data_IF_663275111478
#
_entry.id   IF_663275111478
#
_cell.length_a   1.000
_cell.length_b   1.000
_cell.length_c   1.000
_cell.angle_alpha   90.00
_cell.angle_beta   90.00
_cell.angle_gamma   90.00
#
_symmetry.space_group_name_H-M   'P 1'
#
loop_
_entity.id
_entity.type
_entity.pdbx_description
1 polymer ?
#
# COMPACT_ATOMS: atom_id res chain seq x y z
N UNK A 1 11.76 -0.50 0.85
CA UNK A 1 12.83 -0.51 0.56
C UNK A 1 12.83 1.22 0.17
N UNK A 2 14.19 1.52 0.81
CA UNK A 2 14.71 2.72 0.27
C UNK A 2 15.72 2.56 -0.09
N UNK A 3 15.60 2.61 -1.86
CA UNK A 3 16.66 2.25 -3.05
C UNK A 3 17.79 3.69 -2.98
N UNK A 4 17.43 4.77 -2.99
CA UNK A 4 18.51 5.85 -3.32
C UNK A 4 18.79 6.18 -4.09
N UNK A 5 17.83 5.36 -5.34
CA UNK A 5 18.07 5.31 -6.57
C UNK A 5 16.98 5.32 -7.45
N UNK A 6 15.88 5.60 -7.14
CA UNK A 6 14.37 5.00 -7.59
C UNK A 6 14.63 4.66 -9.33
N UNK A 7 15.11 6.08 -10.01
CA UNK A 7 15.20 5.56 -11.08
C UNK A 7 15.95 4.29 -12.08
N UNK A 8 16.78 4.22 -11.17
CA UNK A 8 17.71 2.73 -11.28
C UNK A 8 17.27 1.51 -11.02
N UNK A 9 16.62 1.62 -9.52
CA UNK A 9 16.11 0.14 -9.02
C UNK A 9 14.79 -0.25 -9.53
N UNK A 10 13.97 0.60 -9.91
CA UNK A 10 12.62 0.48 -10.48
C UNK A 10 12.58 0.44 -11.98
N UNK A 11 11.98 -0.45 -12.74
CA UNK A 11 11.98 -1.01 -13.67
C UNK A 11 10.36 -1.42 -14.63
N UNK A 12 10.60 -0.66 -15.45
CA UNK A 12 8.84 -1.12 -16.64
C UNK A 12 9.42 -2.20 -16.91
N UNK A 13 8.63 -3.06 -17.07
CA UNK A 13 8.93 -4.68 -18.08
C UNK A 13 8.06 -4.35 -19.52
N UNK A 14 8.72 -4.44 -20.06
CA UNK A 14 8.66 -4.40 -21.77
C UNK A 14 7.78 -5.58 -22.71
N UNK A 15 7.81 -6.73 -22.20
CA UNK A 15 7.77 -8.07 -22.19
C UNK A 15 9.39 -8.84 -22.58
N UNK A 16 9.21 -10.04 -23.08
CA UNK A 16 10.19 -10.92 -22.86
C UNK A 16 11.51 -10.31 -23.77
N UNK A 17 12.59 -10.80 -22.95
CA UNK A 17 13.80 -10.66 -23.54
C UNK A 17 13.86 -11.63 -24.65
N UNK A 18 15.40 -11.27 -25.19
CA UNK A 18 15.95 -12.08 -26.87
C UNK A 18 16.09 -13.62 -26.25
N UNK A 19 15.83 -14.00 -25.53
CA UNK A 19 16.33 -15.49 -25.08
C UNK A 19 15.38 -15.87 -23.29
N UNK A 20 15.46 -16.92 -23.53
CA UNK A 20 14.63 -17.25 -22.02
C UNK A 20 15.39 -17.12 -20.88
N UNK A 21 14.39 -16.59 -19.78
CA UNK A 21 14.95 -16.15 -18.43
C UNK A 21 15.97 -14.86 -18.72
N UNK A 22 15.17 -13.66 -19.48
CA UNK A 22 15.99 -12.32 -20.09
C UNK A 22 13.85 -11.46 -19.73
N UNK A 23 14.10 -10.72 -19.62
CA UNK A 23 13.14 -9.77 -19.33
C UNK A 23 13.55 -8.40 -20.33
N UNK A 24 13.01 -8.28 -20.98
CA UNK A 24 13.36 -6.38 -21.49
C UNK A 24 12.45 -5.17 -20.60
N UNK A 25 13.21 -4.24 -20.33
CA UNK A 25 12.60 -3.50 -19.10
C UNK A 25 13.00 -1.80 -19.90
N UNK A 26 12.46 -1.16 -18.89
CA UNK A 26 12.70 0.54 -19.00
C UNK A 26 13.04 0.75 -17.48
N UNK A 27 13.74 1.76 -17.62
CA UNK A 27 14.19 2.58 -16.03
C UNK A 27 13.46 3.58 -16.41
N UNK A 28 13.57 4.63 -15.09
CA UNK A 28 12.95 5.81 -14.29
C UNK A 28 13.73 7.13 -15.66
N UNK A 29 15.16 6.43 -16.01
CA UNK A 29 16.00 7.32 -16.64
C UNK A 29 15.99 7.13 -18.37
N UNK A 30 14.81 6.45 -18.72
CA UNK A 30 15.04 6.37 -20.31
C UNK A 30 15.96 5.33 -20.26
N UNK A 31 16.89 4.41 -19.81
CA UNK A 31 17.69 3.30 -20.14
C UNK A 31 16.32 2.05 -20.90
N UNK A 32 16.89 1.54 -21.61
CA UNK A 32 15.96 0.18 -22.18
C UNK A 32 16.89 -0.59 -22.20
N UNK A 33 16.97 -1.91 -21.97
CA UNK A 33 17.55 -3.33 -22.35
C UNK A 33 16.94 -4.81 -21.44
N UNK A 34 18.00 -5.48 -21.85
CA UNK A 34 17.52 -6.91 -21.37
C UNK A 34 17.77 -7.10 -19.53
N UNK A 35 17.33 -7.88 -18.78
CA UNK A 35 18.03 -8.07 -17.31
C UNK A 35 17.64 -9.41 -17.04
N UNK A 36 17.74 -10.19 -16.38
CA UNK A 36 17.87 -11.49 -16.22
C UNK A 36 16.58 -11.53 -15.43
N UNK A 37 15.58 -12.34 -15.52
CA UNK A 37 14.23 -12.46 -14.65
C UNK A 37 14.72 -13.23 -13.13
N UNK A 38 15.61 -13.55 -12.79
CA UNK A 38 16.13 -13.78 -11.71
C UNK A 38 16.64 -12.30 -10.23
N UNK A 39 17.00 -11.77 -11.48
CA UNK A 39 17.34 -10.05 -10.60
C UNK A 39 16.17 -9.33 -10.61
N UNK A 40 15.07 -9.73 -11.21
CA UNK A 40 13.89 -8.58 -10.88
C UNK A 40 12.34 -9.09 -10.38
N UNK A 41 12.25 -8.30 -9.60
CA UNK A 41 10.83 -8.86 -8.21
C UNK A 41 9.87 -7.53 -8.47
N UNK A 42 8.67 -8.87 -8.74
CA UNK A 42 7.64 -7.71 -8.30
C UNK A 42 7.63 -6.57 -7.01
N UNK A 43 7.22 -5.68 -6.82
CA UNK A 43 7.05 -4.32 -5.91
C UNK A 43 5.95 -2.77 -5.81
N UNK A 44 6.04 -3.56 -5.17
CA UNK A 44 5.09 -2.09 -4.25
C UNK A 44 5.49 -0.54 -4.49
N UNK A 45 5.69 0.28 -4.95
CA UNK A 45 6.82 1.45 -5.54
C UNK A 45 5.49 2.54 -4.80
N UNK A 46 4.51 2.14 -4.92
CA UNK A 46 3.37 3.38 -4.24
C UNK A 46 2.53 2.71 -3.65
N UNK A 47 1.50 3.29 -2.98
CA UNK A 47 -0.02 2.93 -2.75
C UNK A 47 -1.10 3.44 -3.59
N UNK A 48 -0.98 4.24 -4.31
CA UNK A 48 -1.73 4.81 -5.80
C UNK A 48 -1.90 3.61 -6.75
N UNK A 49 -0.46 2.51 -6.54
CA UNK A 49 -0.92 1.50 -8.18
C UNK A 49 -1.66 0.39 -7.59
N UNK A 50 -1.46 0.23 -6.34
CA UNK A 50 -2.66 -0.80 -5.53
C UNK A 50 -4.03 -0.37 -5.99
N UNK A 51 -4.80 -1.35 -6.72
CA UNK A 51 -6.36 -0.72 -7.14
C UNK A 51 -7.34 -0.97 -6.03
N UNK A 52 -7.22 -2.43 -5.80
CA UNK A 52 -7.86 -3.38 -4.85
C UNK A 52 -7.21 -3.56 -3.53
N UNK A 53 -7.61 -4.10 -2.37
CA UNK A 53 -7.38 -3.93 -1.18
C UNK A 53 -6.24 -4.96 -0.95
N UNK A 54 -6.25 -6.29 -1.86
CA UNK A 54 -5.63 -7.42 -2.09
C UNK A 54 -5.00 -7.33 -3.36
N UNK A 55 -3.85 -7.53 -3.34
CA UNK A 55 -2.60 -6.94 -4.33
C UNK A 55 -2.28 -8.09 -4.90
N UNK A 56 -2.57 -8.22 -6.48
CA UNK A 56 -2.42 -9.28 -7.18
C UNK A 56 -0.98 -8.88 -7.63
N UNK A 57 -0.16 -9.82 -7.68
CA UNK A 57 1.74 -9.12 -8.08
C UNK A 57 1.18 -9.20 -9.62
N UNK A 58 0.67 -9.86 -10.47
CA UNK A 58 1.17 -9.43 -11.76
C UNK A 58 0.49 -7.84 -12.22
N UNK A 59 -0.23 -7.29 -11.71
CA UNK A 59 -0.66 -6.26 -11.47
C UNK A 59 0.41 -5.09 -11.40
N UNK A 60 1.00 -5.38 -10.82
CA UNK A 60 2.07 -4.09 -10.64
C UNK A 60 3.08 -4.11 -11.69
N UNK A 61 2.96 -2.42 -11.79
CA UNK A 61 3.80 -2.01 -12.73
C UNK A 61 5.01 -2.32 -13.14
N UNK A 62 5.58 -1.96 -11.53
CA UNK A 62 7.29 -2.33 -11.39
C UNK A 62 7.64 -3.72 -11.13
N UNK A 63 8.62 -3.71 -11.52
CA UNK A 63 10.01 -4.80 -10.92
C UNK A 63 11.00 -4.22 -10.33
N UNK A 64 11.47 -4.08 -9.06
CA UNK A 64 12.94 -4.01 -8.20
C UNK A 64 13.76 -4.83 -9.00
N UNK A 65 14.84 -3.81 -9.41
CA UNK A 65 16.26 -4.65 -9.19
C UNK A 65 16.86 -5.27 -7.85
N UNK A 66 16.76 -6.45 -7.94
CA UNK A 66 17.16 -7.46 -6.35
C UNK A 66 18.21 -8.47 -6.92
N UNK A 67 19.67 -7.52 -6.56
CA UNK A 67 20.85 -8.52 -6.83
C UNK A 67 21.82 -8.08 -5.85
N UNK A 68 22.15 -8.90 -5.01
CA UNK A 68 23.26 -9.59 -4.17
C UNK A 68 24.70 -9.83 -4.24
N UNK A 69 24.74 -10.00 -5.89
CA UNK A 69 25.88 -10.80 -5.81
C UNK A 69 26.80 -9.73 -6.53
N UNK A 70 28.72 -9.95 -6.28
CA UNK A 70 29.58 -9.71 -6.57
C UNK A 70 29.63 -9.42 -7.88
N UNK A 71 30.27 -8.31 -8.86
CA UNK A 71 30.85 -8.33 -10.32
C UNK A 71 31.35 -9.52 -10.38
N UNK A 72 32.32 -9.92 -9.98
CA UNK A 72 33.16 -11.32 -10.47
C UNK A 72 31.83 -12.14 -10.56
N UNK A 73 30.98 -12.81 -9.81
CA UNK A 73 29.82 -13.00 -10.03
C UNK A 73 28.99 -12.99 -11.44
N UNK A 74 28.71 -11.46 -12.05
CA UNK A 74 27.69 -10.74 -12.53
C UNK A 74 28.42 -11.25 -13.38
N UNK A 75 29.87 -11.63 -13.59
CA UNK A 75 30.51 -11.89 -15.36
C UNK A 75 29.73 -12.64 -16.39
N UNK A 76 29.98 -11.67 -17.30
CA UNK A 76 28.91 -12.33 -18.71
C UNK A 76 27.42 -12.00 -17.99
N UNK A 77 26.91 -11.54 -17.51
CA UNK A 77 25.36 -10.92 -17.72
C UNK A 77 24.93 -9.99 -17.90
N UNK A 78 23.58 -9.72 -18.48
CA UNK A 78 23.30 -8.55 -18.79
C UNK A 78 22.95 -7.52 -17.80
N UNK A 79 23.02 -8.14 -16.24
CA UNK A 79 22.86 -7.20 -14.42
C UNK A 79 24.04 -6.72 -14.50
N UNK A 80 25.05 -7.11 -15.02
CA UNK A 80 26.47 -6.50 -14.86
C UNK A 80 26.66 -5.21 -16.06
N UNK A 81 26.35 -5.41 -17.12
CA UNK A 81 26.05 -4.67 -18.06
C UNK A 81 25.01 -3.20 -17.21
N UNK A 82 24.02 -3.42 -16.75
CA UNK A 82 23.31 -2.64 -16.43
C UNK A 82 23.19 -1.87 -15.04
N UNK A 83 24.44 -2.71 -14.40
CA UNK A 83 25.16 -1.93 -12.92
C UNK A 83 26.58 -0.79 -13.42
N UNK A 84 27.04 -1.65 -14.60
CA UNK A 84 28.35 -0.47 -15.12
C UNK A 84 27.30 0.71 -16.26
N UNK A 85 26.30 0.66 -16.65
CA UNK A 85 25.81 2.14 -17.03
C UNK A 85 24.94 2.71 -15.98
N UNK A 86 25.01 2.06 -14.95
CA UNK A 86 24.37 3.06 -13.68
C UNK A 86 25.48 3.54 -12.82
N UNK A 87 26.72 3.17 -12.97
CA UNK A 87 27.60 3.64 -12.63
C UNK A 87 28.50 4.70 -13.43
N UNK A 88 27.84 4.56 -14.57
CA UNK A 88 28.72 6.09 -15.67
C UNK A 88 27.44 6.95 -15.35
N UNK A 89 26.11 6.38 -14.89
CA UNK A 89 25.37 7.45 -14.52
C UNK A 89 25.83 8.54 -12.88
N UNK A 90 26.48 7.80 -12.17
CA UNK A 90 26.91 8.51 -11.02
C UNK A 90 26.07 7.44 -10.24
N UNK A 91 24.69 6.70 -10.30
CA UNK A 91 23.93 6.30 -9.31
C UNK A 91 24.83 5.79 -7.92
N UNK A 92 25.93 5.15 -8.23
CA UNK A 92 27.17 4.69 -7.25
C UNK A 92 27.18 5.63 -6.24
N UNK A 93 27.24 6.73 -6.58
CA UNK A 93 27.92 8.00 -5.61
C UNK A 93 26.98 8.33 -5.06
N UNK A 94 25.22 8.47 -5.29
CA UNK A 94 24.69 9.15 -4.59
C UNK A 94 24.71 8.96 -2.62
N UNK A 95 24.32 9.14 -2.27
CA UNK A 95 24.51 9.20 -0.42
C UNK A 95 23.99 7.93 0.08
N UNK A 96 22.95 7.32 -0.55
CA UNK A 96 22.37 5.87 -0.08
C UNK A 96 23.19 4.95 -0.44
N UNK A 97 23.38 5.11 -1.57
CA UNK A 97 24.10 3.91 -2.78
C UNK A 97 25.53 3.75 -2.37
N UNK A 98 26.23 4.92 -1.98
CA UNK A 98 27.76 5.24 -1.52
C UNK A 98 28.05 4.52 -0.09
N UNK A 99 27.13 4.37 0.69
CA UNK A 99 27.29 3.72 2.03
C UNK A 99 26.89 2.67 1.83
N UNK A 100 27.33 1.72 0.94
CA UNK A 100 26.71 0.35 1.04
C UNK A 100 27.89 -0.08 -0.34
N UNK A 101 28.08 -1.55 0.55
CA UNK A 101 29.59 -2.14 0.50
C UNK A 101 29.18 -2.80 -1.23
N UNK A 102 27.33 -3.30 -1.39
CA UNK A 102 27.73 -3.52 -3.28
C UNK A 102 26.91 -2.31 -3.33
N UNK A 103 26.73 -1.09 -3.79
CA UNK A 103 26.09 0.05 -3.98
C UNK A 103 24.70 -0.51 -4.69
N UNK A 104 24.38 -1.39 -5.40
CA UNK A 104 23.15 -2.06 -6.12
C UNK A 104 22.95 -2.77 -4.95
N UNK A 105 23.19 -3.07 -3.93
CA UNK A 105 22.33 -4.29 -3.24
C UNK A 105 21.46 -3.45 -2.24
N UNK A 106 20.29 -3.77 -2.33
CA UNK A 106 18.84 -3.69 -1.30
C UNK A 106 18.37 -4.56 -0.45
N UNK A 107 17.78 -3.96 0.42
CA UNK A 107 17.25 -4.93 1.52
C UNK A 107 16.15 -5.34 0.59
N UNK A 108 15.97 -7.02 1.21
CA UNK A 108 15.08 -8.24 0.84
C UNK A 108 13.98 -7.98 1.96
N UNK A 109 13.70 -7.40 2.52
CA UNK A 109 12.28 -7.28 3.14
C UNK A 109 10.81 -7.42 2.65
N UNK A 110 10.43 -8.40 2.72
CA UNK A 110 9.24 -8.66 1.84
C UNK A 110 8.14 -8.81 3.26
N UNK A 111 6.45 -9.03 2.88
CA UNK A 111 5.31 -9.09 3.80
C UNK A 111 4.26 -9.11 2.94
N UNK A 112 3.21 -9.53 4.01
CA UNK A 112 2.02 -9.58 3.03
C UNK A 112 0.49 -8.69 3.28
N UNK A 113 1.27 -7.85 4.29
CA UNK A 113 0.40 -6.30 4.98
C UNK A 113 1.15 -5.12 4.38
N UNK A 114 0.33 -4.04 4.14
CA UNK A 114 1.33 -2.73 3.48
C UNK A 114 0.07 -1.37 3.64
N UNK A 115 0.59 -0.47 4.53
CA UNK A 115 0.35 0.44 5.64
C UNK A 115 1.10 2.15 4.50
N UNK A 116 0.02 2.56 3.63
CA UNK A 116 0.45 3.39 2.95
C UNK A 116 0.82 4.75 4.34
N UNK A 117 1.88 5.27 4.07
CA UNK A 117 2.43 6.30 4.61
C UNK A 117 1.82 7.73 5.24
N UNK A 118 1.48 8.05 3.80
CA UNK A 118 0.27 9.13 3.72
C UNK A 118 -1.05 9.08 2.71
N UNK A 119 -2.28 8.93 3.19
CA UNK A 119 -3.64 8.66 2.61
C UNK A 119 -4.31 9.45 2.52
N UNK A 120 -5.24 9.70 1.95
CA UNK A 120 -6.43 10.55 1.95
C UNK A 120 -7.70 10.52 2.12
N UNK A 121 -8.28 9.96 1.27
CA UNK A 121 -10.05 9.58 1.32
C UNK A 121 -9.86 8.10 1.28
N UNK A 122 -9.04 7.39 0.28
CA UNK A 122 -8.82 6.01 -0.21
C UNK A 122 -7.79 5.35 0.92
N UNK A 123 -8.45 4.68 1.58
CA UNK A 123 -7.94 4.33 2.95
C UNK A 123 -7.98 2.70 3.29
N UNK A 124 -6.71 2.07 2.63
CA UNK A 124 -6.85 0.66 2.90
C UNK A 124 -5.38 0.18 3.72
N UNK A 125 -5.54 -1.02 4.29
CA UNK A 125 -4.31 -1.41 4.60
C UNK A 125 -4.06 -2.77 3.21
N UNK A 126 -3.28 -2.55 2.70
CA UNK A 126 -3.19 -3.54 1.54
C UNK A 126 -2.44 -4.56 1.70
N UNK A 127 -3.15 -5.64 1.45
CA UNK A 127 -2.82 -7.63 1.53
C UNK A 127 -2.25 -7.98 0.42
N UNK A 128 -1.75 -8.70 0.38
CA UNK A 128 -1.33 -9.73 -0.36
C UNK A 128 -1.20 -10.87 -0.47
N UNK A 129 -1.90 -12.57 -1.11
CA UNK A 129 -1.55 -13.61 -0.56
C UNK A 129 -0.18 -13.98 -0.40
N UNK A 130 0.78 -13.71 -1.28
CA UNK A 130 2.24 -14.08 -1.51
C UNK A 130 3.10 -12.78 -0.67
N UNK A 131 4.10 -13.28 -0.16
CA UNK A 131 4.92 -12.18 0.19
C UNK A 131 5.15 -10.97 -1.23
N UNK A 132 5.42 -9.79 -0.71
CA UNK A 132 6.12 -8.98 -1.47
C UNK A 132 6.70 -7.66 -1.15
N UNK A 133 7.40 -6.87 -1.92
CA UNK A 133 8.47 -6.09 -1.63
C UNK A 133 7.53 -4.86 -1.40
N UNK A 134 8.15 -3.61 -1.03
CA UNK A 134 7.13 -2.55 -1.14
C UNK A 134 8.59 -1.47 -1.03
N UNK A 135 8.24 -0.42 -1.81
CA UNK A 135 9.05 0.87 -1.52
C UNK A 135 9.14 1.74 -0.08
N UNK A 136 9.44 2.70 0.28
CA UNK A 136 9.57 3.42 1.31
C UNK A 136 8.24 4.08 1.84
N UNK A 137 8.05 4.09 0.94
CA UNK A 137 6.60 4.61 1.04
C UNK A 137 5.49 3.81 1.40
N UNK A 138 5.57 2.61 1.48
CA UNK A 138 4.78 1.90 2.58
C UNK A 138 5.50 1.05 3.76
N UNK A 139 4.92 0.31 4.75
CA UNK A 139 5.21 -0.06 5.91
C UNK A 139 4.72 -1.34 5.58
N UNK A 140 5.61 -2.45 5.61
CA UNK A 140 5.09 -3.98 5.84
C UNK A 140 5.59 -4.46 7.21
N UNK A 141 4.56 -5.54 7.15
CA UNK A 141 4.33 -6.69 8.21
C UNK A 141 3.56 -7.85 7.05
N UNK A 142 3.97 -8.97 8.13
CA UNK A 142 3.31 -10.34 7.86
C UNK A 142 2.37 -10.60 9.02
N UNK A 143 0.86 -10.90 8.28
CA UNK A 143 0.12 -11.07 9.42
C UNK A 143 -0.69 -12.68 9.09
N UNK A 144 -1.44 -12.87 10.03
CA UNK A 144 -2.64 -14.17 8.96
C UNK A 144 -3.66 -13.06 8.37
N UNK A 145 -4.59 -13.96 7.95
CA UNK A 145 -5.52 -13.48 7.08
C UNK A 145 -6.96 -12.68 7.56
N UNK A 146 -7.27 -13.40 8.86
CA UNK A 146 -8.09 -12.70 10.00
C UNK A 146 -7.43 -11.29 9.62
N UNK A 147 -6.34 -10.80 9.98
CA UNK A 147 -5.40 -9.89 10.77
C UNK A 147 -6.25 -9.22 9.68
N UNK A 148 -5.59 -9.44 8.29
CA UNK A 148 -5.25 -8.82 7.23
C UNK A 148 -7.02 -8.33 7.04
N UNK A 149 -7.86 -8.95 7.05
CA UNK A 149 -9.23 -8.35 7.23
C UNK A 149 -9.83 -7.17 7.70
N UNK A 150 -9.18 -7.68 9.02
CA UNK A 150 -9.62 -7.01 10.66
C UNK A 150 -9.48 -5.40 10.14
N UNK A 151 -7.98 -5.51 9.97
CA UNK A 151 -7.36 -4.27 9.31
C UNK A 151 -7.64 -3.22 8.06
N UNK A 152 -8.35 -3.78 7.66
CA UNK A 152 -9.27 -2.67 6.65
C UNK A 152 -10.84 -2.68 7.11
N UNK A 153 -11.08 -2.82 8.42
CA UNK A 153 -12.58 -2.48 8.73
C UNK A 153 -12.71 -1.45 9.13
N UNK A 154 -13.66 -0.73 8.85
CA UNK A 154 -13.87 0.61 9.45
C UNK A 154 -14.21 0.84 10.59
N UNK A 155 -14.19 0.21 11.99
CA UNK A 155 -13.49 0.28 13.29
C UNK A 155 -12.09 0.29 13.34
N UNK A 156 -10.81 -0.05 12.61
CA UNK A 156 -9.91 -0.18 12.49
C UNK A 156 -9.73 0.93 12.01
N UNK A 157 -10.27 1.57 10.79
CA UNK A 157 -10.10 3.31 10.32
C UNK A 157 -10.50 4.26 11.36
N UNK A 158 -11.92 3.91 11.82
CA UNK A 158 -11.65 4.74 12.93
C UNK A 158 -10.56 4.96 13.84
N UNK A 159 -10.23 3.68 14.56
CA UNK A 159 -8.63 4.27 14.97
C UNK A 159 -7.48 4.64 15.26
N UNK A 160 -7.88 4.36 14.05
CA UNK A 160 -6.67 5.03 12.92
C UNK A 160 -6.65 6.42 12.55
N UNK A 161 -7.80 7.16 12.46
CA UNK A 161 -8.25 8.57 11.72
C UNK A 161 -8.21 9.36 13.23
N UNK A 162 -8.23 8.65 14.67
CA UNK A 162 -8.48 9.38 15.56
C UNK A 162 -6.34 9.40 15.98
N UNK A 163 -5.92 8.66 15.81
CA UNK A 163 -4.59 8.59 15.78
C UNK A 163 -3.49 9.13 15.02
N UNK A 164 -4.28 9.40 13.82
CA UNK A 164 -2.83 9.52 12.62
C UNK A 164 -2.87 10.83 12.96
N UNK A 165 -1.67 11.42 12.49
CA UNK A 165 -0.72 12.90 12.05
C UNK A 165 -1.95 13.56 11.23
N UNK A 166 -2.29 14.63 11.73
CA UNK A 166 -2.63 15.27 10.60
C UNK A 166 -1.49 16.13 9.76
N UNK A 167 -1.21 16.19 8.59
CA UNK A 167 -0.59 17.68 7.82
C UNK A 167 -1.42 18.40 7.62
N UNK A 168 -1.55 19.48 7.77
CA UNK A 168 -2.67 20.26 7.30
C UNK A 168 -1.84 20.69 5.74
N UNK A 169 -1.12 20.12 4.86
CA UNK A 169 -0.66 20.66 3.38
C UNK A 169 -1.09 19.79 2.94
N UNK A 170 -0.95 19.62 1.54
CA UNK A 170 -1.00 19.16 0.03
C UNK A 170 -3.07 18.74 -0.29
N UNK A 171 -3.65 19.02 0.49
CA UNK A 171 -4.90 18.56 0.40
C UNK A 171 -5.65 17.37 1.25
N UNK A 172 -5.01 17.54 2.83
CA UNK A 172 -5.33 16.88 3.47
C UNK A 172 -5.26 15.31 3.64
N UNK A 173 -4.19 14.89 3.16
CA UNK A 173 -3.47 13.44 3.87
C UNK A 173 -3.13 13.59 5.46
N UNK A 174 -4.30 12.32 5.58
CA UNK A 174 -3.33 12.22 7.04
C UNK A 174 -1.57 10.63 6.79
N UNK A 175 -0.86 11.10 7.86
CA UNK A 175 0.40 10.27 7.90
C UNK A 175 0.69 9.27 8.87
N UNK A 176 0.67 8.14 8.72
CA UNK A 176 1.07 7.15 9.77
C UNK A 176 2.48 7.25 9.65
N UNK A 177 2.85 7.67 11.00
CA UNK A 177 4.51 6.34 11.07
C UNK A 177 4.75 4.93 11.42
N UNK A 178 5.98 4.71 11.42
CA UNK A 178 5.62 3.34 11.70
C UNK A 178 5.83 2.82 13.13
N UNK A 179 5.77 3.73 14.05
CA UNK A 179 5.58 3.58 15.58
C UNK A 179 4.00 3.71 15.83
N UNK A 180 2.99 4.57 14.90
CA UNK A 180 1.59 4.45 15.12
C UNK A 180 1.10 2.93 14.17
N UNK A 181 1.69 2.27 13.37
CA UNK A 181 1.57 1.24 12.59
C UNK A 181 1.68 0.38 14.21
N UNK A 182 2.39 0.15 14.30
CA UNK A 182 3.03 -0.87 15.44
C UNK A 182 2.11 -1.16 16.54
N UNK A 183 1.12 0.31 17.28
CA UNK A 183 0.41 0.46 18.00
C UNK A 183 -0.67 0.55 17.78
N UNK A 184 -0.96 0.30 16.49
CA UNK A 184 -1.93 0.16 15.70
C UNK A 184 -3.29 -0.32 16.96
N UNK A 185 -4.19 -0.11 17.07
CA UNK A 185 -5.28 -0.72 18.23
C UNK A 185 -6.10 -1.58 16.66
N UNK A 186 -6.35 -2.55 16.86
CA UNK A 186 -7.33 -3.66 16.10
C UNK A 186 -7.69 -4.59 16.83
N UNK A 187 -9.00 -5.42 16.51
CA UNK A 187 -9.52 -6.66 16.96
C UNK A 187 -8.20 -7.65 16.88
N UNK A 188 -8.53 -8.70 17.85
CA UNK A 188 -8.15 -9.92 17.75
C UNK A 188 -8.20 -10.88 16.82
N UNK A 189 -7.08 -11.29 16.12
CA UNK A 189 -7.65 -12.62 15.25
C UNK A 189 -8.69 -13.32 15.45
N UNK A 190 -7.72 -13.67 16.81
CA UNK A 190 -8.66 -15.20 17.71
C UNK A 190 -10.18 -15.12 17.41
N UNK A 191 -10.73 -13.89 17.22
CA UNK A 191 -12.31 -13.52 17.22
C UNK A 191 -12.92 -13.70 15.88
N UNK A 192 -12.50 -14.08 15.17
CA UNK A 192 -12.69 -14.36 13.68
C UNK A 192 -12.37 -15.96 13.29
N UNK A 193 -11.36 -16.35 13.75
CA UNK A 193 -10.57 -17.33 13.45
C UNK A 193 -11.41 -18.61 12.56
N UNK A 194 -12.66 -18.73 13.55
CA UNK A 194 -13.89 -19.58 13.39
C UNK A 194 -14.29 -19.47 12.01
N UNK A 195 -14.23 -18.33 11.17
CA UNK A 195 -14.55 -17.60 10.13
C UNK A 195 -14.02 -17.83 8.95
N UNK A 196 -13.66 -18.90 8.49
CA UNK A 196 -12.07 -18.74 7.45
C UNK A 196 -13.12 -18.51 6.34
N UNK A 197 -14.12 -19.63 5.67
CA UNK A 197 -14.63 -19.77 4.71
C UNK A 197 -15.56 -18.11 4.31
N UNK A 198 -16.22 -17.57 5.34
CA UNK A 198 -16.45 -16.43 5.29
C UNK A 198 -15.03 -15.50 4.65
N UNK A 199 -14.13 -15.66 5.43
CA UNK A 199 -13.25 -14.32 5.44
C UNK A 199 -12.56 -14.76 4.22
N UNK A 200 -12.23 -16.03 3.43
CA UNK A 200 -11.70 -16.19 1.96
C UNK A 200 -12.40 -15.48 0.89
N UNK A 201 -14.16 -15.64 1.26
CA UNK A 201 -15.05 -15.52 -0.09
C UNK A 201 -15.01 -13.78 0.08
N UNK A 202 -14.46 -12.83 1.11
CA UNK A 202 -14.72 -11.42 1.39
C UNK A 202 -13.40 -10.61 0.84
N UNK A 203 -12.34 -11.75 1.07
CA UNK A 203 -11.09 -11.17 0.71
C UNK A 203 -11.33 -11.09 -0.85
N UNK A 204 -11.87 -12.49 -1.86
CA UNK A 204 -11.49 -13.01 -3.12
C UNK A 204 -12.36 -11.35 -3.68
N UNK A 205 -13.88 -11.08 -2.89
CA UNK A 205 -14.66 -9.86 -3.47
C UNK A 205 -13.44 -8.30 -3.38
N UNK A 206 -12.83 -8.31 -2.41
CA UNK A 206 -12.01 -7.16 -2.37
C UNK A 206 -10.85 -7.19 -2.91
N UNK A 207 -10.55 -8.51 -3.76
CA UNK A 207 -9.41 -8.46 -4.77
C UNK A 207 -10.18 -7.80 -6.24
N UNK A 208 -11.29 -8.03 -6.07
CA UNK A 208 -11.78 -7.59 -7.36
C UNK A 208 -12.47 -6.38 -7.58
N UNK A 209 -12.50 -5.73 -6.72
CA UNK A 209 -12.73 -4.41 -6.88
C UNK A 209 -12.14 -3.23 -6.22
N UNK A 210 -12.03 -1.97 -6.91
CA UNK A 210 -11.73 -0.70 -6.65
C UNK A 210 -11.56 -0.20 -5.26
N UNK A 211 -10.34 0.34 -4.49
CA UNK A 211 -10.76 0.83 -3.39
C UNK A 211 -11.06 2.01 -3.74
N UNK A 212 -12.11 2.83 -2.86
CA UNK A 212 -13.06 3.96 -3.61
C UNK A 212 -12.78 5.29 -2.48
N UNK A 213 -13.45 6.33 -2.31
CA UNK A 213 -13.10 7.02 -1.26
C UNK A 213 -13.83 5.60 0.51
N UNK A 214 -13.35 6.44 1.43
CA UNK A 214 -14.25 5.94 2.39
C UNK A 214 -15.58 6.77 2.44
N UNK A 215 -16.08 7.66 1.57
CA UNK A 215 -17.15 8.26 1.54
C UNK A 215 -18.32 7.41 1.20
N UNK A 216 -17.57 6.75 -0.08
CA UNK A 216 -18.51 6.02 -1.15
C UNK A 216 -18.40 4.35 -0.44
N UNK A 217 -17.56 4.16 0.09
CA UNK A 217 -17.11 2.42 0.89
C UNK A 217 -18.41 2.73 2.16
N UNK A 218 -18.71 3.89 2.89
CA UNK A 218 -19.57 4.01 3.89
C UNK A 218 -20.78 4.32 3.31
N UNK A 219 -21.26 4.96 2.08
CA UNK A 219 -22.54 5.35 1.47
C UNK A 219 -22.56 6.80 1.93
N UNK A 220 -21.63 7.61 2.92
CA UNK A 220 -21.95 8.73 2.96
C UNK A 220 -21.49 9.87 1.75
N UNK A 221 -22.20 11.04 1.88
CA UNK A 221 -22.23 12.12 0.43
C UNK A 221 -21.68 13.54 1.58
N UNK A 222 -20.22 12.95 1.59
CA UNK A 222 -19.64 14.59 2.04
C UNK A 222 -20.32 16.24 1.45
N UNK A 223 -20.64 16.26 0.31
CA UNK A 223 -21.47 17.64 -0.44
C UNK A 223 -22.58 17.65 0.11
N UNK A 224 -23.50 16.63 0.38
CA UNK A 224 -24.80 17.07 0.38
C UNK A 224 -24.85 17.85 1.38
N UNK A 225 -26.58 18.21 1.68
CA UNK A 225 -27.02 19.80 2.17
C UNK A 225 -27.73 18.60 3.75
N UNK A 226 -27.28 17.82 4.07
CA UNK A 226 -27.63 16.68 4.67
C UNK A 226 -26.15 16.41 5.87
N UNK A 227 -25.74 17.34 7.02
CA UNK A 227 -25.02 16.70 7.59
C UNK A 227 -24.71 15.14 7.72
N UNK A 228 -23.27 15.09 8.07
CA UNK A 228 -23.06 13.59 7.84
C UNK A 228 -23.09 12.88 8.85
N UNK A 229 -23.28 13.49 10.24
CA UNK A 229 -23.82 12.55 11.57
C UNK A 229 -25.39 12.39 11.48
N UNK A 230 -26.31 13.42 10.38
CA UNK A 230 -27.43 13.17 9.93
C UNK A 230 -27.89 11.71 9.42
N UNK A 231 -26.80 11.56 8.25
CA UNK A 231 -27.36 10.51 6.66
C UNK A 231 -27.24 9.32 7.71
N UNK A 232 -27.98 8.74 6.60
CA UNK A 232 -27.71 7.36 6.93
C UNK A 232 -26.82 6.23 6.14
N UNK A 233 -26.11 5.56 6.70
CA UNK A 233 -25.12 5.49 5.79
C UNK A 233 -25.60 3.96 5.00
N UNK A 234 -25.38 3.87 3.81
CA UNK A 234 -25.42 2.91 3.04
C UNK A 234 -24.08 1.96 2.21
N UNK A 235 -23.54 1.65 3.35
CA UNK A 235 -22.07 0.90 3.03
C UNK A 235 -22.05 -0.20 1.84
N UNK A 236 -20.99 -0.20 0.49
CA UNK A 236 -20.99 -1.12 -0.39
C UNK A 236 -21.51 -2.04 0.34
N UNK A 237 -21.71 -3.20 -0.45
CA UNK A 237 -22.72 -4.64 -0.09
C UNK A 237 -21.13 -5.84 0.57
N UNK A 238 -19.52 -5.57 -0.26
CA UNK A 238 -18.41 -6.50 0.45
C UNK A 238 -17.98 -5.14 1.95
N UNK A 239 -17.95 -3.71 1.60
CA UNK A 239 -17.91 -3.22 2.92
C UNK A 239 -18.57 -3.68 3.97
N UNK A 240 -19.75 -3.84 4.02
CA UNK A 240 -20.77 -4.04 4.99
C UNK A 240 -20.73 -5.20 5.39
N UNK A 241 -20.22 -6.19 4.55
CA UNK A 241 -19.84 -7.94 5.21
C UNK A 241 -18.98 -8.10 5.74
N UNK A 242 -17.82 -7.26 5.60
CA UNK A 242 -16.57 -7.10 5.95
C UNK A 242 -17.00 -6.65 7.80
N UNK A 243 -17.42 -5.44 7.64
CA UNK A 243 -17.97 -4.69 8.97
C UNK A 243 -18.37 -5.40 9.67
N UNK A 244 -19.35 -5.88 9.43
CA UNK A 244 -20.87 -6.92 10.01
C UNK A 244 -19.83 -7.83 11.07
N UNK A 245 -18.84 -8.47 10.29
CA UNK A 245 -18.11 -9.17 11.16
C UNK A 245 -17.26 -8.82 12.36
N UNK A 246 -16.85 -7.66 12.19
CA UNK A 246 -15.87 -7.22 12.96
C UNK A 246 -17.09 -6.65 14.32
N UNK A 247 -18.02 -5.58 14.04
CA UNK A 247 -19.29 -5.46 14.27
C UNK A 247 -20.00 -6.45 15.45
N UNK A 248 -20.02 -7.59 14.66
CA UNK A 248 -20.53 -8.61 15.73
C UNK A 248 -19.76 -8.76 16.79
N UNK A 249 -18.40 -9.15 16.16
CA UNK A 249 -17.47 -9.87 17.32
C UNK A 249 -17.08 -8.99 18.49
N UNK A 250 -17.53 -7.59 18.42
CA UNK A 250 -17.62 -6.51 19.23
C UNK A 250 -18.78 -6.01 20.15
N UNK A 251 -19.51 -6.42 19.14
CA UNK A 251 -21.54 -6.81 20.04
C UNK A 251 -21.72 -5.59 19.51
N UNK A 252 -21.84 -4.62 18.62
CA UNK A 252 -22.29 -3.33 18.57
C UNK A 252 -23.67 -3.49 17.82
N UNK A 253 -24.64 -2.45 18.42
CA UNK A 253 -25.73 -2.37 18.32
C UNK A 253 -25.93 -1.76 16.83
N UNK A 254 -27.00 -1.84 15.90
CA UNK A 254 -27.38 -1.38 14.72
C UNK A 254 -26.93 0.47 14.61
N UNK A 255 -27.71 1.12 15.58
CA UNK A 255 -27.02 2.11 15.73
C UNK A 255 -25.85 2.59 16.48
N UNK A 256 -25.03 2.27 16.95
CA UNK A 256 -23.73 2.39 17.08
C UNK A 256 -22.89 1.67 16.04
N UNK A 257 -23.19 0.91 14.68
CA UNK A 257 -22.67 0.58 13.50
C UNK A 257 -22.83 1.96 12.97
N UNK A 258 -24.31 2.08 12.63
CA UNK A 258 -24.39 3.73 12.42
C UNK A 258 -23.36 5.10 12.43
N UNK A 259 -23.30 5.05 13.49
CA UNK A 259 -22.32 5.83 14.24
C UNK A 259 -21.11 5.85 14.05
N UNK A 260 -20.65 4.64 13.67
CA UNK A 260 -18.75 4.23 13.24
C UNK A 260 -18.98 5.00 12.38
N UNK A 261 -19.63 4.73 10.98
CA UNK A 261 -19.55 4.90 9.38
C UNK A 261 -19.39 6.59 9.56
N UNK A 262 -20.46 7.09 10.02
CA UNK A 262 -20.50 8.57 10.08
C UNK A 262 -19.25 9.24 11.10
N UNK A 263 -18.62 8.41 11.62
CA UNK A 263 -17.89 9.52 12.59
C UNK A 263 -16.59 9.12 11.93
N UNK A 264 -16.18 7.90 11.25
CA UNK A 264 -14.54 8.24 10.35
C UNK A 264 -15.06 8.57 9.01
N UNK A 265 -16.32 9.29 8.43
CA UNK A 265 -16.39 9.97 7.35
C UNK A 265 -16.68 11.22 7.89
N UNK A 266 -16.79 11.81 8.60
CA UNK A 266 -16.78 13.03 9.74
C UNK A 266 -15.23 13.39 9.65
N UNK A 267 -14.47 12.42 10.57
CA UNK A 267 -12.94 12.84 10.81
C UNK A 267 -12.40 12.53 9.43
N UNK A 268 -12.74 12.19 8.56
CA UNK A 268 -12.19 12.02 7.27
C UNK A 268 -12.14 13.55 6.47
N UNK A 269 -13.45 14.36 6.38
CA UNK A 269 -13.95 15.16 6.10
C UNK A 269 -13.54 15.93 6.23
N UNK A 270 -13.56 16.38 8.06
CA UNK A 270 -13.13 17.47 8.59
C UNK A 270 -11.50 17.58 8.02
N UNK A 271 -10.91 16.74 7.91
CA UNK A 271 -9.12 16.81 7.99
C UNK A 271 -9.23 17.43 6.26
N UNK A 272 -9.65 16.70 5.50
CA UNK A 272 -9.67 17.44 4.29
C UNK A 272 -10.11 18.63 3.99
N UNK A 273 -11.00 19.12 4.51
CA UNK A 273 -11.72 20.58 4.73
C UNK A 273 -11.09 21.19 5.87
N UNK A 274 -10.22 21.49 6.59
CA UNK A 274 -9.28 21.88 7.16
C UNK A 274 -8.09 22.18 6.25
N UNK A 275 -7.18 21.20 5.42
CA UNK A 275 -6.48 21.49 3.96
C UNK A 275 -7.16 22.51 3.25
N UNK A 276 -7.94 22.64 3.07
CA UNK A 276 -8.66 23.23 1.88
C UNK A 276 -8.70 25.04 2.36
N UNK A 277 -8.90 25.21 3.60
CA UNK A 277 -9.12 26.43 4.21
C UNK A 277 -8.07 26.81 4.45
N UNK A 278 -6.59 26.48 4.90
CA UNK A 278 -5.15 26.82 4.86
C UNK A 278 -4.81 27.27 3.77
N UNK A 279 -4.86 26.71 2.57
CA UNK A 279 -4.65 26.75 0.86
C UNK A 279 -5.59 27.88 0.63
N UNK A 280 -6.25 28.44 0.86
CA UNK A 280 -7.44 30.05 0.27
C UNK A 280 -6.89 31.16 0.77
N UNK A 281 -5.89 31.11 2.19
CA UNK A 281 -5.44 32.25 2.41
C UNK A 281 -3.66 32.76 2.08
N UNK A 282 -3.43 31.96 1.32
CA UNK A 282 -1.83 31.97 0.80
C UNK A 282 -1.83 32.41 -0.67
#
# INVERSE_FOLDING_TARGET
>A
IKTGANEFFYLEPLGPGSMPGLLRVRNGAGWEGEIEEEFLKPVIKSPRECRSIVIKPEDLKYRIFMCHKSKAELKGTRALQYIKWGEKKKYSNRPTCNSRSIWWSVPNEMGNSFWGKELRERIAVFASLIPLLADCRLYVATVDQPLQLILNSVVTFLADEVKARQYGGGGGPRSLMVYEVKQQLVLSSNFIDNKRDQINNILLHLASKPVESIFTECGIDPESDIPISKQEPNPLPDRKALDDIVFDALGLTEEERKEVYRAVCQLVWERINRARSVSGNG
#
